data_IF_196233064417
#
_entry.id   IF_196233064417
#
_cell.length_a   1.000
_cell.length_b   1.000
_cell.length_c   1.000
_cell.angle_alpha   90.00
_cell.angle_beta   90.00
_cell.angle_gamma   90.00
#
_symmetry.space_group_name_H-M   'P 1'
#
loop_
_entity.id
_entity.type
_entity.pdbx_description
1 polymer ?
#
# COMPACT_ATOMS: atom_id res chain seq x y z
N UNK A 1 -4.45 -16.22 77.80
CA UNK A 1 -4.91 -15.75 77.04
C UNK A 1 -4.28 -15.82 75.42
N UNK A 2 -4.90 -15.83 74.44
CA UNK A 2 -4.77 -16.13 72.58
C UNK A 2 -3.81 -17.43 72.41
N UNK A 3 -4.92 -18.07 71.74
CA UNK A 3 -4.63 -19.11 70.49
C UNK A 3 -3.95 -18.07 69.66
N UNK A 4 -3.33 -19.00 68.62
CA UNK A 4 -3.13 -19.63 67.21
C UNK A 4 -2.38 -19.64 66.39
N UNK A 5 -2.58 -20.90 65.82
CA UNK A 5 -1.88 -21.50 64.78
C UNK A 5 -1.03 -21.10 63.61
N UNK A 6 0.23 -21.61 63.00
CA UNK A 6 0.59 -21.71 61.74
C UNK A 6 -0.38 -21.58 60.53
N UNK A 7 -0.23 -21.07 59.88
CA UNK A 7 0.25 -22.05 58.69
C UNK A 7 1.02 -20.56 57.47
N UNK A 8 1.84 -21.38 56.95
CA UNK A 8 1.95 -21.82 55.84
C UNK A 8 1.81 -20.43 54.59
N UNK A 9 3.00 -19.71 54.95
CA UNK A 9 3.03 -18.22 53.70
C UNK A 9 4.05 -18.83 52.59
N UNK A 10 3.64 -19.44 51.38
CA UNK A 10 4.12 -19.55 50.23
C UNK A 10 4.53 -18.03 49.96
N UNK A 11 6.10 -17.45 49.47
CA UNK A 11 6.27 -16.72 49.05
C UNK A 11 6.26 -16.88 47.93
N UNK A 12 5.13 -17.13 47.10
CA UNK A 12 5.25 -16.56 45.55
C UNK A 12 6.34 -15.30 45.75
N UNK A 13 6.73 -15.40 44.80
CA UNK A 13 7.60 -14.05 44.31
C UNK A 13 7.09 -13.55 42.70
N UNK A 14 5.75 -13.35 43.02
CA UNK A 14 5.20 -12.72 42.14
C UNK A 14 5.05 -11.31 41.70
N UNK A 15 6.18 -10.63 42.06
CA UNK A 15 5.86 -8.87 41.63
C UNK A 15 7.51 -8.62 40.95
N UNK A 16 7.71 -9.17 40.36
CA UNK A 16 8.88 -8.43 38.89
C UNK A 16 8.92 -9.00 37.85
N UNK A 17 7.50 -9.13 37.11
CA UNK A 17 7.49 -9.50 35.53
C UNK A 17 6.06 -7.90 35.85
N UNK A 18 6.76 -6.95 35.80
CA UNK A 18 6.37 -5.83 35.10
C UNK A 18 7.07 -6.15 33.72
N UNK A 19 6.09 -6.43 32.90
CA UNK A 19 6.51 -7.14 31.80
C UNK A 19 6.97 -5.96 30.58
N UNK A 20 7.79 -5.88 30.13
CA UNK A 20 7.89 -4.46 28.94
C UNK A 20 7.29 -5.32 28.01
N UNK A 21 5.80 -4.83 28.47
CA UNK A 21 4.89 -4.31 26.96
C UNK A 21 4.59 -3.10 26.89
N UNK A 22 5.98 -2.89 26.24
CA UNK A 22 5.56 -1.45 25.31
C UNK A 22 4.63 -2.11 24.72
N UNK A 23 3.23 -1.78 24.91
CA UNK A 23 1.95 -1.43 24.19
C UNK A 23 2.32 0.03 23.48
N UNK A 24 3.02 0.10 22.89
CA UNK A 24 2.90 1.12 21.35
C UNK A 24 1.64 1.52 21.55
N UNK A 25 0.94 2.51 22.06
CA UNK A 25 -0.01 3.10 21.88
C UNK A 25 -0.60 3.73 20.52
N UNK A 26 -1.64 2.73 19.91
CA UNK A 26 -1.40 3.04 18.90
C UNK A 26 -2.72 4.31 18.96
N UNK A 27 -2.24 5.81 18.09
CA UNK A 27 -2.61 6.68 17.73
C UNK A 27 -3.59 7.00 17.13
N UNK A 28 -5.22 7.39 17.17
CA UNK A 28 -5.68 7.32 15.80
C UNK A 28 -5.34 8.48 14.84
N UNK A 29 -5.81 7.17 13.47
CA UNK A 29 -4.80 7.67 12.43
C UNK A 29 -6.04 7.99 11.25
N UNK A 30 -6.28 8.90 10.73
CA UNK A 30 -7.29 9.45 9.61
C UNK A 30 -5.86 9.41 8.01
N UNK A 31 -5.96 8.92 7.62
CA UNK A 31 -5.81 9.09 6.16
C UNK A 31 -6.77 8.91 4.84
N UNK A 32 -6.47 9.54 4.02
CA UNK A 32 -6.81 9.94 2.25
C UNK A 32 -5.85 8.68 1.70
N UNK A 33 -6.42 8.11 1.06
CA UNK A 33 -5.48 7.21 -0.12
C UNK A 33 -6.40 7.28 -1.59
N UNK A 34 -5.04 7.94 -2.75
CA UNK A 34 -5.84 7.82 -3.52
C UNK A 34 -4.77 7.13 -4.57
N UNK A 35 -5.72 6.00 -5.64
CA UNK A 35 -4.96 4.71 -6.48
C UNK A 35 -5.49 4.89 -7.97
N UNK A 36 -4.64 5.03 -8.66
CA UNK A 36 -5.06 4.92 -9.88
C UNK A 36 -4.23 4.23 -10.37
N UNK A 37 -4.12 3.74 -12.43
CA UNK A 37 -3.28 2.86 -12.98
C UNK A 37 -3.03 4.34 -14.08
N UNK A 38 -4.19 4.47 -14.45
CA UNK A 38 -4.23 5.74 -15.57
C UNK A 38 -5.56 6.86 -15.45
N UNK A 39 -4.96 7.90 -16.38
CA UNK A 39 -6.14 8.69 -16.89
C UNK A 39 -7.59 8.23 -17.19
N UNK A 40 -8.15 8.85 -16.93
CA UNK A 40 -9.76 9.01 -17.33
C UNK A 40 -9.53 8.61 -19.35
N UNK A 41 -10.75 7.77 -19.57
CA UNK A 41 -10.75 7.83 -20.92
C UNK A 41 -11.19 8.96 -21.68
N UNK A 42 -11.93 9.61 -20.85
CA UNK A 42 -12.72 10.92 -21.87
C UNK A 42 -11.06 12.11 -21.33
N UNK A 43 -9.96 11.66 -20.87
CA UNK A 43 -8.87 12.59 -20.66
C UNK A 43 -8.10 12.13 -22.01
N UNK A 44 -8.16 10.90 -22.30
CA UNK A 44 -6.87 10.17 -23.12
C UNK A 44 -7.68 9.90 -24.58
N UNK A 45 -8.76 10.07 -24.88
CA UNK A 45 -9.56 10.04 -26.06
C UNK A 45 -9.92 11.73 -26.46
N UNK A 46 -9.10 12.66 -25.46
CA UNK A 46 -9.08 14.06 -26.45
C UNK A 46 -7.95 14.67 -27.23
N UNK A 47 -7.03 13.43 -27.24
CA UNK A 47 -5.86 13.86 -28.19
C UNK A 47 -5.57 12.49 -29.13
N UNK A 48 -4.98 13.06 -30.44
CA UNK A 48 -4.19 11.95 -31.12
C UNK A 48 -2.55 12.10 -31.18
N UNK A 49 -2.22 13.19 -30.59
CA UNK A 49 -1.16 13.79 -30.54
C UNK A 49 -0.32 13.50 -29.48
N UNK A 50 0.57 12.44 -29.52
CA UNK A 50 1.54 12.28 -27.90
C UNK A 50 1.69 12.80 -27.00
N UNK A 51 2.50 14.10 -27.19
CA UNK A 51 3.01 15.13 -26.69
C UNK A 51 1.90 15.93 -26.18
N UNK A 52 0.63 15.92 -26.91
CA UNK A 52 -0.21 16.58 -25.93
C UNK A 52 -1.25 16.34 -24.73
N UNK A 53 -1.40 14.30 -25.18
CA UNK A 53 -1.72 13.68 -24.54
C UNK A 53 -0.94 13.69 -22.71
N UNK A 54 0.15 13.60 -22.99
CA UNK A 54 1.22 13.74 -21.93
C UNK A 54 0.84 14.79 -20.47
N UNK A 55 0.81 16.13 -21.61
CA UNK A 55 0.62 16.87 -20.99
C UNK A 55 -0.61 17.40 -20.14
N UNK A 56 -1.98 16.52 -21.42
CA UNK A 56 -2.96 16.84 -20.29
C UNK A 56 -3.90 15.82 -18.93
N UNK A 57 -2.91 14.60 -19.13
CA UNK A 57 -2.63 13.70 -18.00
C UNK A 57 -1.91 14.16 -16.95
N UNK A 58 -0.74 15.03 -17.13
CA UNK A 58 -0.10 15.69 -16.24
C UNK A 58 -0.93 16.54 -15.47
N UNK A 59 -1.43 17.63 -16.37
CA UNK A 59 -2.54 18.75 -15.69
C UNK A 59 -3.59 18.08 -14.78
N UNK A 60 -4.27 17.10 -15.24
CA UNK A 60 -5.51 16.54 -14.71
C UNK A 60 -4.58 15.58 -12.93
N UNK A 61 -3.64 14.86 -13.92
CA UNK A 61 -3.20 14.56 -12.29
C UNK A 61 -2.82 15.42 -11.20
N UNK A 62 -2.07 16.18 -11.57
CA UNK A 62 -1.42 18.01 -10.72
C UNK A 62 -2.85 18.40 -10.19
N UNK A 63 -4.13 18.61 -10.55
CA UNK A 63 -5.33 19.19 -10.43
C UNK A 63 -5.82 18.21 -9.22
N UNK A 64 -5.93 16.75 -9.63
CA UNK A 64 -6.51 16.22 -8.93
C UNK A 64 -5.87 15.76 -7.38
N UNK A 65 -4.64 16.01 -7.32
CA UNK A 65 -3.70 15.43 -6.11
C UNK A 65 -3.96 16.66 -5.75
N UNK A 66 -3.75 18.20 -6.32
CA UNK A 66 -3.72 19.25 -5.33
C UNK A 66 -5.10 19.70 -4.23
N UNK A 67 -6.52 19.34 -5.53
CA UNK A 67 -7.26 19.39 -4.47
C UNK A 67 -7.51 18.11 -3.27
N UNK A 68 -6.84 16.71 -3.50
CA UNK A 68 -7.06 15.49 -2.66
C UNK A 68 -6.19 16.11 -1.22
N UNK A 69 -5.19 16.46 -1.55
CA UNK A 69 -4.15 17.51 -0.66
C UNK A 69 -4.99 18.55 0.10
N UNK A 70 -5.59 19.19 -0.54
CA UNK A 70 -6.63 20.48 0.22
C UNK A 70 -7.68 19.96 1.34
N UNK A 71 -8.09 18.91 0.89
CA UNK A 71 -9.65 18.67 1.27
C UNK A 71 -8.95 17.41 2.33
N UNK A 72 -7.76 17.19 1.85
CA UNK A 72 -7.33 16.30 3.50
C UNK A 72 -6.81 17.09 4.53
N UNK A 73 -6.09 17.57 4.24
CA UNK A 73 -6.15 19.10 5.14
C UNK A 73 -6.85 19.66 5.99
N UNK A 74 -8.11 20.02 4.70
CA UNK A 74 -9.35 20.48 5.45
C UNK A 74 -10.09 19.24 6.97
N UNK A 75 -10.28 18.33 6.04
CA UNK A 75 -10.41 17.24 6.95
C UNK A 75 -9.66 16.42 7.78
N UNK A 76 -9.13 17.17 8.54
CA UNK A 76 -7.16 16.52 9.19
C UNK A 76 -6.96 14.70 8.95
N UNK A 77 -7.01 14.89 7.71
CA UNK A 77 -6.37 13.49 6.99
C UNK A 77 -5.14 13.64 6.42
N UNK A 78 -4.31 12.94 7.14
CA UNK A 78 -2.69 12.22 6.15
C UNK A 78 -3.14 11.75 4.79
N UNK A 79 -2.46 12.17 3.98
CA UNK A 79 -2.64 12.14 2.39
C UNK A 79 -1.22 11.11 1.93
N UNK A 80 -2.21 9.97 1.02
CA UNK A 80 -1.07 9.09 0.22
C UNK A 80 -1.61 9.12 -1.20
N UNK A 81 -0.97 9.18 -2.27
CA UNK A 81 -0.93 8.89 -3.62
C UNK A 81 -0.14 7.40 -4.34
N UNK A 82 -0.78 7.06 -4.95
CA UNK A 82 -0.18 5.63 -5.43
C UNK A 82 -0.74 5.43 -6.60
N UNK A 83 0.45 5.18 -7.71
CA UNK A 83 0.66 4.80 -8.93
C UNK A 83 0.48 3.17 -9.14
N UNK A 84 0.11 2.59 -10.29
CA UNK A 84 -0.35 0.92 -10.50
C UNK A 84 -0.18 1.48 -11.64
N UNK A 85 0.90 0.64 -12.62
CA UNK A 85 0.77 0.36 -14.34
C UNK A 85 -0.28 -1.08 -14.60
N UNK A 86 -1.13 -0.46 -14.97
CA UNK A 86 -2.28 -2.36 -15.02
C UNK A 86 -2.27 -3.00 -16.46
N UNK A 87 -1.66 -1.86 -17.35
CA UNK A 87 -2.08 -2.04 -19.37
C UNK A 87 -0.65 -1.69 -19.44
N UNK A 88 -0.79 -2.89 -20.76
CA UNK A 88 0.32 -2.11 -21.60
C UNK A 88 0.08 -1.63 -22.98
N UNK A 89 -1.25 -1.14 -22.85
CA UNK A 89 -1.80 -0.46 -24.29
C UNK A 89 -1.73 1.32 -24.02
N UNK A 90 -1.29 1.97 -22.82
CA UNK A 90 -1.16 3.15 -22.74
C UNK A 90 -0.04 3.66 -22.05
N UNK A 91 1.01 4.26 -22.66
CA UNK A 91 2.05 4.61 -22.22
C UNK A 91 1.48 5.11 -21.02
N UNK A 92 2.71 4.86 -19.89
CA UNK A 92 2.92 5.52 -18.77
C UNK A 92 3.06 7.05 -18.77
N UNK A 93 2.30 7.75 -18.58
CA UNK A 93 2.36 9.67 -18.68
C UNK A 93 4.24 9.43 -17.94
N UNK A 94 5.10 9.95 -18.04
CA UNK A 94 6.47 9.92 -17.82
C UNK A 94 6.32 11.02 -16.28
N UNK A 95 5.37 12.27 -16.76
CA UNK A 95 4.95 13.17 -15.94
C UNK A 95 4.28 12.89 -14.60
N UNK A 96 3.40 11.60 -14.47
CA UNK A 96 2.54 11.24 -13.84
C UNK A 96 3.36 10.55 -12.69
N UNK A 97 4.64 9.94 -13.22
CA UNK A 97 5.41 9.24 -11.79
C UNK A 97 5.97 10.10 -10.60
N UNK A 98 5.99 11.25 -10.91
CA UNK A 98 6.70 12.42 -10.61
C UNK A 98 5.76 12.68 -9.28
N UNK A 99 4.69 13.08 -9.76
CA UNK A 99 3.49 13.60 -8.85
C UNK A 99 3.00 12.57 -7.66
N UNK A 100 3.46 11.29 -7.65
CA UNK A 100 2.73 10.17 -6.63
C UNK A 100 3.89 9.63 -5.76
N UNK A 101 3.44 9.49 -4.55
CA UNK A 101 3.93 9.36 -3.67
C UNK A 101 4.70 7.67 -3.69
N UNK A 102 3.96 6.52 -4.05
CA UNK A 102 4.65 5.54 -4.30
C UNK A 102 4.09 5.16 -5.84
N UNK A 103 4.81 4.47 -6.57
CA UNK A 103 4.79 3.85 -7.67
C UNK A 103 4.60 1.96 -7.27
N UNK A 104 4.04 1.47 -8.34
CA UNK A 104 3.77 0.04 -8.58
C UNK A 104 3.91 -0.16 -9.92
N UNK A 105 5.10 -0.64 -10.19
CA UNK A 105 5.38 -0.74 -11.41
C UNK A 105 5.79 -2.27 -12.09
N UNK A 106 5.20 -2.56 -13.52
CA UNK A 106 6.15 -3.88 -13.72
C UNK A 106 6.98 -3.84 -14.50
N UNK A 107 7.80 -5.25 -14.62
CA UNK A 107 9.41 -5.14 -14.76
C UNK A 107 9.48 -4.35 -16.35
N UNK A 108 8.89 -4.65 -17.33
CA UNK A 108 9.35 -4.12 -18.24
C UNK A 108 8.93 -2.55 -18.32
N UNK A 109 7.70 -1.87 -17.76
CA UNK A 109 7.98 -0.20 -17.78
C UNK A 109 8.84 0.35 -16.82
N UNK A 110 9.42 -0.60 -15.85
CA UNK A 110 10.90 -0.01 -14.65
C UNK A 110 12.02 -0.30 -16.04
N UNK A 111 11.70 -1.16 -16.93
CA UNK A 111 12.66 -0.63 -17.79
C UNK A 111 12.89 0.43 -18.80
N UNK A 112 11.50 0.88 -19.74
CA UNK A 112 11.60 1.49 -20.28
C UNK A 112 11.22 3.17 -19.74
N UNK A 113 11.25 3.23 -18.26
CA UNK A 113 11.38 4.33 -18.21
C UNK A 113 12.29 4.73 -17.08
N UNK A 114 13.01 3.82 -16.85
CA UNK A 114 14.11 4.21 -16.45
C UNK A 114 14.98 5.31 -15.57
N UNK A 115 14.88 6.44 -16.51
CA UNK A 115 15.48 7.59 -17.15
C UNK A 115 14.43 8.73 -16.51
N UNK A 116 13.28 8.39 -16.45
CA UNK A 116 11.81 9.33 -15.95
C UNK A 116 11.88 9.11 -14.71
N UNK A 117 11.85 7.71 -14.08
CA UNK A 117 11.56 7.79 -12.33
C UNK A 117 12.45 8.56 -11.55
N UNK A 118 11.91 9.94 -10.79
CA UNK A 118 12.83 10.46 -10.10
C UNK A 118 13.30 9.72 -9.47
N UNK A 119 14.88 9.98 -8.88
CA UNK A 119 15.34 9.25 -7.90
C UNK A 119 14.77 9.51 -6.39
N UNK A 120 14.96 8.41 -5.74
CA UNK A 120 14.52 8.46 -4.47
C UNK A 120 12.82 8.12 -4.58
N UNK A 121 12.50 7.97 -5.59
CA UNK A 121 10.25 7.39 -5.68
C UNK A 121 10.59 6.01 -4.89
N UNK A 122 10.10 5.74 -4.16
CA UNK A 122 9.60 4.10 -3.73
C UNK A 122 8.73 3.38 -4.71
N UNK A 123 9.32 2.38 -5.56
CA UNK A 123 9.09 1.47 -6.55
C UNK A 123 8.27 0.33 -5.37
N UNK A 124 7.17 0.36 -5.30
CA UNK A 124 6.74 -1.44 -4.31
C UNK A 124 6.54 -2.01 -5.48
N UNK A 125 7.22 -3.31 -4.47
CA UNK A 125 7.67 -4.46 -5.76
C UNK A 125 7.61 -6.19 -4.75
N UNK A 126 7.46 -6.11 -3.78
CA UNK A 126 7.11 -7.08 -2.40
C UNK A 126 6.79 -8.49 -3.59
N UNK A 127 6.28 -8.75 -4.50
CA UNK A 127 6.83 -10.29 -5.17
C UNK A 127 7.08 -10.25 -6.12
N UNK A 128 7.82 -8.99 -6.96
CA UNK A 128 8.97 -9.35 -7.90
C UNK A 128 10.34 -9.61 -8.24
N UNK A 129 10.71 -10.30 -8.41
CA UNK A 129 12.14 -10.20 -8.47
C UNK A 129 12.76 -9.36 -9.70
N UNK A 130 13.05 -8.21 -8.71
CA UNK A 130 14.44 -7.09 -9.71
C UNK A 130 15.41 -7.72 -9.93
N UNK A 131 16.05 -8.82 -9.68
CA UNK A 131 17.58 -9.24 -10.03
C UNK A 131 18.32 -9.10 -11.40
N UNK A 132 17.30 -9.07 -12.24
CA UNK A 132 17.59 -8.29 -13.57
C UNK A 132 18.33 -7.07 -13.99
N UNK A 133 17.66 -6.13 -13.30
CA UNK A 133 17.70 -4.38 -13.21
C UNK A 133 19.13 -4.09 -13.12
N UNK A 134 20.06 -4.86 -12.70
CA UNK A 134 21.56 -4.74 -12.64
C UNK A 134 22.01 -4.13 -13.98
N UNK A 135 21.92 -3.28 -14.41
CA UNK A 135 22.36 -2.64 -15.78
C UNK A 135 23.35 -1.51 -15.43
N UNK A 136 24.92 -1.44 -16.68
CA UNK A 136 26.62 -1.11 -16.63
C UNK A 136 25.91 0.49 -16.10
N UNK A 137 26.67 0.70 -14.70
CA UNK A 137 27.09 2.09 -14.67
C UNK A 137 25.64 3.31 -14.51
N UNK A 138 24.83 2.49 -14.22
CA UNK A 138 23.59 3.72 -13.85
C UNK A 138 22.95 3.04 -12.98
N UNK A 139 23.90 3.13 -11.73
CA UNK A 139 23.00 2.42 -10.20
C UNK A 139 21.50 3.62 -10.70
N UNK A 140 20.88 3.19 -10.10
CA UNK A 140 19.18 3.57 -10.05
C UNK A 140 19.16 3.42 -8.49
N UNK A 141 19.74 4.43 -8.23
CA UNK A 141 19.33 4.69 -6.63
C UNK A 141 17.82 4.25 -5.62
N UNK A 142 18.53 3.17 -5.35
CA UNK A 142 17.88 2.07 -4.35
C UNK A 142 17.26 0.92 -4.77
N UNK A 143 17.47 0.52 -6.33
CA UNK A 143 16.98 -1.09 -5.96
C UNK A 143 18.01 -1.84 -5.40
N UNK A 144 18.17 -1.96 -3.61
CA UNK A 144 18.62 -2.91 -3.29
C UNK A 144 17.12 -3.99 -3.38
N UNK A 145 17.65 -5.17 -3.42
CA UNK A 145 16.42 -6.03 -3.53
C UNK A 145 15.77 -6.28 -2.37
N UNK A 146 16.27 -6.18 -0.89
CA UNK A 146 15.26 -5.83 0.12
C UNK A 146 14.63 -4.45 0.33
N UNK A 147 14.97 -3.27 0.02
CA UNK A 147 14.28 -2.03 0.17
C UNK A 147 13.29 -1.66 -0.73
N UNK A 148 12.91 -2.29 -1.70
CA UNK A 148 11.91 -2.29 -2.57
C UNK A 148 10.92 -3.27 -2.00
N UNK A 149 10.90 -4.23 -0.85
CA UNK A 149 9.79 -5.28 -0.77
C UNK A 149 8.55 -4.40 0.23
N UNK A 150 9.19 -3.29 0.87
CA UNK A 150 7.96 -2.71 2.12
C UNK A 150 8.24 -1.10 1.33
N UNK A 151 7.84 -0.25 1.22
CA UNK A 151 7.61 1.25 1.73
C UNK A 151 6.84 1.13 3.08
N UNK A 152 7.17 1.76 3.69
CA UNK A 152 7.15 2.49 5.26
C UNK A 152 6.88 3.79 5.61
N UNK A 153 5.72 4.83 6.07
CA UNK A 153 5.50 5.61 6.55
C UNK A 153 4.86 6.14 7.41
N UNK A 154 5.95 7.05 8.62
CA UNK A 154 5.10 7.80 9.61
C UNK A 154 4.10 8.53 9.43
N UNK A 155 2.70 8.22 9.93
CA UNK A 155 1.27 8.91 10.31
C UNK A 155 1.36 9.08 11.77
N UNK A 156 1.37 10.29 12.56
CA UNK A 156 1.98 10.66 13.26
C UNK A 156 2.68 9.71 14.38
N UNK A 157 2.43 9.17 15.00
CA UNK A 157 3.41 7.86 15.55
C UNK A 157 3.31 6.89 15.30
N UNK A 158 2.46 6.36 14.92
CA UNK A 158 2.31 4.93 14.21
C UNK A 158 2.86 4.75 12.40
N UNK A 159 3.79 3.41 12.21
CA UNK A 159 4.05 3.29 11.09
C UNK A 159 2.92 2.11 10.54
N UNK A 160 3.30 2.66 9.18
CA UNK A 160 2.37 1.85 8.29
C UNK A 160 3.10 1.49 7.33
N UNK A 161 3.22 0.10 6.95
CA UNK A 161 3.63 -0.99 5.88
C UNK A 161 2.95 -0.81 4.89
N UNK A 162 3.52 -0.68 3.18
CA UNK A 162 2.85 -0.95 2.78
C UNK A 162 3.63 -1.85 1.66
N UNK A 163 2.86 -3.15 0.99
CA UNK A 163 3.15 -4.07 0.46
C UNK A 163 2.63 -4.30 -1.07
N UNK A 164 2.63 -4.94 -1.93
CA UNK A 164 2.21 -4.85 -3.22
C UNK A 164 2.03 -6.66 -3.54
N UNK A 165 1.04 -6.70 -4.17
CA UNK A 165 0.87 -8.29 -4.71
C UNK A 165 1.05 -7.09 -7.00
N UNK A 166 2.38 -7.76 -7.07
CA UNK A 166 2.61 -7.17 -8.46
C UNK A 166 2.36 -8.03 -9.50
N UNK A 167 1.42 -7.91 -10.89
CA UNK A 167 0.95 -8.57 -11.65
C UNK A 167 2.23 -8.81 -13.27
N UNK A 168 2.70 -9.33 -13.56
CA UNK A 168 3.72 -9.88 -14.35
C UNK A 168 3.05 -9.74 -15.53
N UNK A 169 1.92 -10.09 -16.00
CA UNK A 169 1.32 -10.67 -16.97
C UNK A 169 0.26 -10.01 -17.38
N UNK A 170 -0.30 -8.52 -16.64
CA UNK A 170 -1.48 -7.81 -17.50
C UNK A 170 -2.76 -8.28 -17.41
N UNK A 171 -2.44 -9.41 -17.07
CA UNK A 171 -3.96 -9.93 -16.79
C UNK A 171 -4.32 -10.46 -15.38
N UNK A 172 -5.52 -9.16 -14.66
CA UNK A 172 -5.59 -8.98 -13.50
C UNK A 172 -6.30 -10.19 -12.80
N UNK A 173 -6.91 -11.53 -13.58
CA UNK A 173 -7.25 -12.59 -13.36
C UNK A 173 -6.56 -13.26 -12.74
N UNK A 174 -4.91 -13.83 -13.50
CA UNK A 174 -3.75 -14.38 -13.22
C UNK A 174 -3.57 -15.07 -11.89
N UNK A 175 -3.39 -16.36 -12.25
CA UNK A 175 -2.97 -16.70 -10.73
C UNK A 175 -1.05 -16.72 -10.42
N UNK A 176 -0.77 -15.90 -9.20
CA UNK A 176 0.57 -15.59 -8.79
C UNK A 176 1.27 -17.24 -8.66
N UNK A 177 2.72 -17.00 -8.88
CA UNK A 177 3.82 -18.25 -8.75
C UNK A 177 3.26 -18.32 -7.05
N UNK A 178 4.14 -19.39 -6.87
CA UNK A 178 4.68 -20.03 -6.00
C UNK A 178 5.72 -19.28 -4.57
N UNK A 179 6.12 -18.63 -5.90
CA UNK A 179 7.74 -18.13 -5.01
C UNK A 179 6.87 -16.20 -4.82
N UNK A 180 5.94 -15.77 -5.36
CA UNK A 180 5.60 -14.84 -4.77
C UNK A 180 4.57 -14.86 -3.63
N UNK A 181 3.50 -15.94 -3.18
CA UNK A 181 3.15 -16.73 -2.34
C UNK A 181 4.28 -16.52 -1.23
N UNK A 182 5.23 -16.96 -1.46
CA UNK A 182 6.91 -17.31 -0.57
C UNK A 182 7.33 -16.08 0.22
N UNK A 183 7.50 -15.03 -0.89
CA UNK A 183 7.84 -13.59 -0.64
C UNK A 183 6.77 -12.75 0.30
N UNK A 184 5.60 -13.01 -0.27
CA UNK A 184 4.49 -12.36 0.42
C UNK A 184 4.55 -12.68 2.12
N UNK A 185 4.65 -13.74 1.96
CA UNK A 185 4.38 -14.31 3.51
C UNK A 185 5.54 -13.94 4.34
N UNK A 186 6.89 -14.28 3.70
CA UNK A 186 8.02 -14.04 4.23
C UNK A 186 8.00 -12.59 4.49
N UNK A 187 7.39 -11.13 3.65
CA UNK A 187 7.26 -10.47 4.03
C UNK A 187 6.50 -9.42 5.17
N UNK A 188 5.11 -10.46 5.16
CA UNK A 188 4.09 -9.91 6.11
C UNK A 188 4.70 -10.41 7.95
N UNK A 189 5.21 -11.47 7.35
CA UNK A 189 5.73 -11.97 8.53
C UNK A 189 7.52 -10.77 9.29
N UNK A 190 7.68 -10.22 8.45
CA UNK A 190 9.16 -9.57 8.77
C UNK A 190 8.29 -8.02 9.03
N UNK A 191 7.44 -7.67 9.20
CA UNK A 191 6.67 -6.36 9.55
C UNK A 191 6.28 -6.88 10.17
N UNK A 192 5.61 -8.05 10.87
CA UNK A 192 5.16 -8.21 12.49
C UNK A 192 6.48 -8.22 13.35
N UNK A 193 7.37 -8.71 12.74
CA UNK A 193 8.98 -9.01 13.82
C UNK A 193 8.97 -7.71 13.99
N UNK A 194 9.19 -6.61 13.28
CA UNK A 194 9.47 -4.96 13.24
C UNK A 194 8.50 -4.58 13.87
N UNK A 195 7.21 -4.80 14.47
CA UNK A 195 6.69 -4.29 14.93
C UNK A 195 5.34 -3.07 14.57
N UNK A 196 5.46 -3.39 13.21
CA UNK A 196 4.49 -2.72 11.94
C UNK A 196 3.44 -3.58 11.64
N UNK A 197 2.32 -2.84 12.61
CA UNK A 197 1.08 -3.84 12.34
C UNK A 197 -0.12 -2.94 12.05
N UNK A 198 -0.11 -2.12 11.19
CA UNK A 198 -0.52 -1.32 9.81
C UNK A 198 -0.13 -1.27 8.71
N UNK A 199 -0.57 -2.70 7.60
CA UNK A 199 -0.18 -2.94 6.79
C UNK A 199 -1.04 -3.15 5.63
N UNK A 200 -0.97 -2.04 4.72
CA UNK A 200 -1.66 -2.02 3.19
C UNK A 200 -1.14 -2.56 2.45
N UNK A 201 -1.76 -3.37 1.73
CA UNK A 201 -1.81 -4.45 0.44
C UNK A 201 -2.13 -3.98 -0.80
N UNK A 202 -1.10 -3.51 -1.47
CA UNK A 202 -1.94 -2.71 -2.87
C UNK A 202 -1.24 -3.80 -4.11
N UNK A 203 -2.62 -4.40 -4.64
CA UNK A 203 -2.80 -5.11 -5.66
C UNK A 203 -2.81 -4.94 -7.15
N UNK A 204 -2.48 -5.52 -8.43
CA UNK A 204 -2.26 -5.38 -9.60
C UNK A 204 -3.01 -6.51 -10.23
N UNK A 205 -3.79 -6.97 -9.32
CA UNK A 205 -4.91 -8.04 -9.73
C UNK A 205 -6.42 -7.60 -9.07
N UNK A 206 -7.14 -8.09 -9.63
CA UNK A 206 -8.53 -8.22 -9.03
C UNK A 206 -8.80 -8.37 -7.76
N UNK A 207 -10.11 -7.71 -6.85
CA UNK A 207 -10.67 -8.36 -5.68
C UNK A 207 -10.51 -9.66 -5.35
N UNK A 208 -11.39 -10.69 -6.41
CA UNK A 208 -11.41 -11.99 -6.01
C UNK A 208 -9.98 -12.62 -6.17
N UNK A 209 -9.41 -12.55 -7.15
CA UNK A 209 -8.13 -13.18 -7.20
C UNK A 209 -7.19 -12.77 -6.07
N UNK A 210 -7.06 -11.42 -5.65
CA UNK A 210 -6.34 -11.08 -4.21
C UNK A 210 -6.56 -11.44 -3.20
N UNK A 211 -7.74 -11.68 -2.84
CA UNK A 211 -8.43 -12.65 -1.36
C UNK A 211 -8.33 -13.91 -1.80
N UNK A 212 -8.09 -14.46 -2.82
CA UNK A 212 -7.89 -15.98 -3.07
C UNK A 212 -6.34 -16.10 -2.75
N UNK A 213 -5.55 -15.14 -3.33
CA UNK A 213 -4.40 -14.97 -2.80
C UNK A 213 -3.66 -14.72 -1.46
N UNK A 214 -4.35 -14.11 -1.04
CA UNK A 214 -4.32 -13.68 1.09
C UNK A 214 -4.71 -14.79 1.42
N UNK A 215 -5.73 -15.78 1.25
CA UNK A 215 -6.33 -16.89 1.88
C UNK A 215 -5.42 -17.99 1.83
N UNK A 216 -4.99 -18.54 0.17
CA UNK A 216 -3.89 -19.09 -0.31
C UNK A 216 -2.21 -18.90 0.53
N UNK A 217 -2.19 -17.79 1.21
CA UNK A 217 -1.03 -17.25 1.67
C UNK A 217 -1.10 -17.53 3.17
N UNK A 218 -2.74 -17.71 3.63
CA UNK A 218 -2.96 -17.74 4.92
C UNK A 218 -1.94 -16.21 5.79
N UNK A 219 -2.49 -14.93 5.43
CA UNK A 219 -1.87 -13.94 5.68
C UNK A 219 -3.27 -13.13 7.05
N UNK A 220 -3.02 -12.96 7.95
CA UNK A 220 -3.48 -12.90 8.83
C UNK A 220 -3.27 -10.94 9.40
N UNK A 221 -2.19 -10.68 9.08
CA UNK A 221 -1.79 -8.91 9.56
C UNK A 221 -1.82 -8.14 7.95
N UNK A 222 -3.15 -8.64 7.33
CA UNK A 222 -3.57 -6.96 6.26
C UNK A 222 -4.60 -6.54 6.61
N UNK A 223 -4.67 -5.09 6.93
CA UNK A 223 -5.10 -4.17 7.75
C UNK A 223 -6.13 -3.62 6.34
N UNK A 224 -5.69 -3.54 5.26
CA UNK A 224 -6.18 -2.86 4.12
C UNK A 224 -6.01 -3.84 2.83
N UNK A 225 -7.14 -3.70 1.73
CA UNK A 225 -6.28 -4.80 0.55
C UNK A 225 -7.29 -3.48 -0.47
N UNK A 226 -6.29 -2.72 -1.33
CA UNK A 226 -6.69 -1.96 -2.53
C UNK A 226 -6.34 -2.81 -3.56
N UNK A 227 -7.45 -2.63 -4.77
CA UNK A 227 -7.24 -3.23 -5.77
C UNK A 227 -7.92 -2.31 -6.73
N UNK A 228 -8.08 -2.72 -7.98
CA UNK A 228 -8.50 -1.60 -9.35
C UNK A 228 -9.19 -2.28 -9.92
N UNK A 229 -10.65 -2.09 -9.79
CA UNK A 229 -11.94 -2.33 -10.87
C UNK A 229 -12.75 -1.37 -11.15
N UNK A 230 -13.99 -1.46 -11.72
CA UNK A 230 -15.19 -0.69 -12.35
C UNK A 230 -16.23 -1.68 -11.71
N UNK A 231 -17.43 -1.08 -10.55
CA UNK A 231 -17.08 0.40 -10.04
C UNK A 231 -16.43 0.11 -8.76
N UNK A 232 -15.98 1.87 -8.45
CA UNK A 232 -15.13 1.63 -6.88
C UNK A 232 -16.24 0.86 -5.94
N UNK A 233 -15.73 0.40 -4.91
CA UNK A 233 -16.68 -0.32 -3.71
C UNK A 233 -15.09 0.02 -2.76
N UNK A 234 -15.91 -0.29 -1.16
CA UNK A 234 -14.97 -0.40 -0.28
C UNK A 234 -15.94 -0.90 0.79
N UNK A 235 -15.37 -1.90 1.67
CA UNK A 235 -16.45 -3.16 2.29
C UNK A 235 -15.38 -3.04 3.26
N UNK A 236 -15.38 -3.02 4.51
CA UNK A 236 -15.09 -3.31 5.80
C UNK A 236 -15.20 -4.83 6.15
N UNK A 237 -14.38 -6.52 6.03
CA UNK A 237 -14.76 -7.50 6.67
C UNK A 237 -13.91 -8.03 7.12
N UNK A 238 -14.28 -9.17 8.24
CA UNK A 238 -13.41 -9.62 9.21
C UNK A 238 -12.37 -8.09 9.87
N UNK A 239 -12.44 -7.22 9.87
CA UNK A 239 -11.65 -6.27 10.30
C UNK A 239 -10.47 -6.02 9.30
N UNK A 240 -10.59 -6.31 7.85
CA UNK A 240 -9.63 -5.57 6.98
C UNK A 240 -10.58 -4.94 6.14
N UNK A 241 -10.09 -3.80 5.53
CA UNK A 241 -10.76 -2.81 4.45
C UNK A 241 -10.27 -3.15 2.97
N UNK A 242 -11.06 -3.94 2.17
CA UNK A 242 -11.32 -4.27 1.01
C UNK A 242 -11.33 -3.24 -0.19
N UNK A 243 -10.86 -2.59 -0.74
CA UNK A 243 -11.39 -1.37 -1.35
C UNK A 243 -10.67 -1.53 -2.99
N UNK A 244 -11.39 -1.08 -3.42
CA UNK A 244 -11.17 -0.92 -5.45
C UNK A 244 -11.36 0.40 -5.91
N UNK A 245 -10.71 0.70 -6.62
CA UNK A 245 -10.83 2.13 -7.23
C UNK A 245 -11.26 2.03 -8.71
N UNK A 246 -11.62 2.68 -9.11
CA UNK A 246 -12.36 3.26 -10.69
C UNK A 246 -11.18 4.09 -11.40
N UNK A 247 -11.01 3.79 -12.72
CA UNK A 247 -10.48 4.55 -13.81
C UNK A 247 -11.71 5.67 -14.31
N UNK A 248 -12.56 5.44 -14.15
CA UNK A 248 -14.07 5.52 -15.45
C UNK A 248 -13.88 7.19 -15.28
N UNK A 249 -13.56 7.75 -13.93
CA UNK A 249 -14.25 9.35 -13.49
C UNK A 249 -12.79 10.38 -13.34
N UNK A 250 -13.22 11.70 -14.00
CA UNK A 250 -12.18 12.80 -14.07
C UNK A 250 -11.81 13.26 -12.95
N UNK A 251 -12.62 12.55 -11.30
CA UNK A 251 -11.56 13.12 -10.70
C UNK A 251 -11.34 11.67 -9.58
N UNK A 252 -9.69 12.05 -9.25
CA UNK A 252 -9.48 10.69 -8.14
C UNK A 252 -10.25 10.24 -7.51
N UNK A 253 -10.81 8.71 -7.45
CA UNK A 253 -11.41 8.25 -5.95
C UNK A 253 -10.14 8.38 -4.66
N UNK A 254 -10.96 8.76 -3.72
CA UNK A 254 -9.94 8.60 -2.47
C UNK A 254 -11.21 7.89 -1.43
N UNK A 255 -10.30 7.06 -0.94
CA UNK A 255 -10.58 6.17 0.22
C UNK A 255 -10.23 6.78 1.54
N UNK A 256 -11.06 6.95 2.17
CA UNK A 256 -10.98 7.12 3.66
C UNK A 256 -10.99 6.24 4.45
N UNK A 257 -10.19 6.03 4.94
CA UNK A 257 -9.38 5.41 6.28
C UNK A 257 -9.57 5.81 7.63
N UNK A 258 -10.10 5.30 8.56
CA UNK A 258 -9.93 5.28 10.03
C UNK A 258 -9.50 4.43 10.71
N UNK A 259 -8.37 4.46 11.58
CA UNK A 259 -7.80 3.41 12.30
C UNK A 259 -8.35 4.28 13.49
N UNK A 260 -8.64 3.42 14.81
CA UNK A 260 -8.90 3.33 15.96
C UNK A 260 -7.60 3.61 16.99
N UNK A 261 -7.55 4.20 17.94
CA UNK A 261 -6.58 3.87 18.95
C UNK A 261 -6.20 2.69 19.40
N UNK A 262 -6.88 1.81 19.12
CA UNK A 262 -6.63 0.27 19.46
C UNK A 262 -6.25 -0.39 18.34
N UNK A 263 -5.82 0.35 17.23
CA UNK A 263 -5.44 0.00 15.95
C UNK A 263 -6.30 -0.52 15.12
N UNK A 264 -7.87 -0.76 15.79
CA UNK A 264 -8.66 -1.60 14.55
C UNK A 264 -9.53 -0.66 13.26
N UNK A 265 -9.54 -0.83 12.54
CA UNK A 265 -10.51 -0.08 11.07
C UNK A 265 -11.87 0.13 11.65
N UNK A 266 -12.39 1.81 10.96
CA UNK A 266 -13.40 2.14 12.09
C UNK A 266 -14.15 2.83 10.74
N UNK A 267 -13.33 3.42 10.09
CA UNK A 267 -13.96 4.02 8.36
C UNK A 267 -13.36 3.00 7.51
N UNK A 268 -13.49 2.90 6.50
CA UNK A 268 -13.63 2.12 4.83
C UNK A 268 -14.30 2.65 4.10
N UNK A 269 -14.57 4.04 3.62
CA UNK A 269 -15.35 4.56 2.39
C UNK A 269 -14.90 5.47 1.56
N UNK A 270 -15.05 5.48 0.34
CA UNK A 270 -14.78 6.40 -0.65
C UNK A 270 -15.98 8.43 -0.54
#
# INVERSE_FOLDING_TARGET
>A
MSYCKLPTLFFIALSALVGCNDHHQHTKINLAINYFSQAPESILAKVNILGQQERLVADWLSQNLYEARETSEYQHSHFISLYSNQSQRQGTSTSALALVDVLLLKPDSIAEHQFAIPKGKPILATTMNLAPFRHDGLNLFGIDGDKNRVFTKYYDKDLVGFISLNNSNYDPTTSVTKNDIVRLKETVHELEQNHINKVILVSQFDMKTTQAIIAKAQLTNIDVVLTQEAPKKAVLDGGTCYASFSNHFDQLDRLQLQFSQQGAITICSF
#
